data_IF_923950252913
#
_entry.id   IF_923950252913
#
_cell.length_a   1.000
_cell.length_b   1.000
_cell.length_c   1.000
_cell.angle_alpha   90.00
_cell.angle_beta   90.00
_cell.angle_gamma   90.00
#
_symmetry.space_group_name_H-M   'P 1'
#
loop_
_entity.id
_entity.type
_entity.pdbx_description
1 polymer ?
#
# COMPACT_ATOMS: atom_id res chain seq x y z
N UNK A 1 11.34 -27.03 -2.97
CA UNK A 1 12.07 -27.10 -3.90
C UNK A 1 12.16 -25.77 -4.61
N UNK A 2 12.97 -25.21 -5.13
CA UNK A 2 13.57 -24.21 -5.82
C UNK A 2 13.74 -24.03 -7.30
N UNK A 3 13.15 -22.72 -7.94
CA UNK A 3 13.69 -22.66 -9.48
C UNK A 3 14.78 -21.65 -9.74
N UNK A 4 14.98 -21.57 -10.72
CA UNK A 4 16.34 -20.32 -10.99
C UNK A 4 16.38 -20.07 -12.58
N UNK A 5 15.80 -19.02 -12.62
CA UNK A 5 15.97 -18.71 -13.85
C UNK A 5 16.73 -17.34 -14.22
N UNK A 6 18.03 -17.40 -15.14
CA UNK A 6 18.90 -16.56 -15.63
C UNK A 6 18.28 -15.18 -16.25
N UNK A 7 18.42 -14.11 -16.02
CA UNK A 7 18.06 -12.86 -16.70
C UNK A 7 19.42 -11.71 -17.11
N UNK A 8 18.77 -11.16 -18.06
CA UNK A 8 20.21 -9.96 -19.03
C UNK A 8 20.17 -8.62 -18.04
N UNK A 9 19.09 -8.28 -17.68
CA UNK A 9 19.34 -6.99 -17.25
C UNK A 9 18.18 -7.31 -15.91
N UNK A 10 17.83 -5.80 -15.00
CA UNK A 10 17.32 -5.66 -14.08
C UNK A 10 15.56 -5.43 -14.31
N UNK A 11 15.46 -5.43 -15.54
CA UNK A 11 14.51 -4.74 -16.08
C UNK A 11 13.95 -5.66 -17.00
N UNK A 12 14.57 -6.92 -16.86
CA UNK A 12 13.68 -8.02 -17.70
C UNK A 12 13.57 -9.34 -15.92
N UNK A 13 14.28 -8.99 -15.07
CA UNK A 13 14.06 -9.58 -13.39
C UNK A 13 12.24 -9.21 -13.07
N UNK A 14 12.06 -7.37 -13.14
CA UNK A 14 11.06 -7.14 -12.73
C UNK A 14 9.95 -7.51 -13.81
N UNK A 15 10.12 -7.31 -14.90
CA UNK A 15 9.27 -7.58 -15.86
C UNK A 15 8.56 -9.57 -15.74
N UNK A 16 9.66 -9.90 -15.18
CA UNK A 16 9.19 -11.69 -14.96
C UNK A 16 8.91 -11.86 -13.55
N UNK A 17 9.05 -10.90 -12.55
CA UNK A 17 8.25 -10.69 -11.04
C UNK A 17 7.15 -10.12 -11.60
N UNK A 18 6.96 -9.06 -12.17
CA UNK A 18 5.14 -8.50 -11.58
C UNK A 18 4.38 -9.75 -12.86
N UNK A 19 5.20 -10.41 -13.73
CA UNK A 19 4.15 -11.21 -14.67
C UNK A 19 3.63 -12.08 -14.25
N UNK A 20 4.91 -13.02 -13.64
CA UNK A 20 4.87 -14.87 -12.56
C UNK A 20 4.35 -14.89 -11.14
N UNK A 21 4.85 -13.91 -10.46
CA UNK A 21 5.08 -12.96 -9.18
C UNK A 21 3.65 -13.42 -8.34
N UNK A 22 2.92 -13.30 -7.03
CA UNK A 22 1.56 -13.42 -6.31
C UNK A 22 1.27 -12.19 -6.22
N UNK A 23 2.34 -11.27 -6.34
CA UNK A 23 2.72 -10.00 -5.92
C UNK A 23 2.46 -9.74 -4.13
N UNK A 24 3.55 -10.80 -3.37
CA UNK A 24 3.72 -11.33 -2.39
C UNK A 24 5.02 -9.90 -1.71
N UNK A 25 5.95 -10.72 -1.61
CA UNK A 25 7.20 -10.38 -1.51
C UNK A 25 8.39 -10.63 -2.49
N UNK A 26 9.12 -9.67 -3.15
CA UNK A 26 10.04 -10.00 -3.91
C UNK A 26 11.15 -9.00 -3.07
N UNK A 27 12.15 -9.32 -3.58
CA UNK A 27 13.62 -8.94 -2.91
C UNK A 27 14.95 -8.60 -4.64
N UNK A 28 15.63 -6.98 -4.10
CA UNK A 28 16.99 -7.54 -4.67
C UNK A 28 17.85 -7.08 -3.84
N UNK A 29 19.08 -7.91 -4.13
CA UNK A 29 20.75 -7.74 -3.50
C UNK A 29 21.54 -7.25 -4.74
N UNK A 30 21.68 -6.02 -4.20
CA UNK A 30 22.68 -4.97 -4.93
C UNK A 30 23.63 -4.22 -3.83
N UNK A 31 24.48 -3.91 -4.44
CA UNK A 31 25.15 -2.51 -3.98
C UNK A 31 24.90 -1.00 -4.29
N UNK A 32 24.35 -1.01 -5.53
CA UNK A 32 24.14 0.05 -6.07
C UNK A 32 22.56 0.37 -5.82
N UNK A 33 22.74 1.67 -4.96
CA UNK A 33 21.42 1.92 -4.16
C UNK A 33 20.35 2.72 -5.67
N UNK A 34 20.86 3.29 -6.24
CA UNK A 34 20.03 3.86 -7.33
C UNK A 34 19.10 2.66 -8.30
N UNK A 35 19.87 1.43 -8.38
CA UNK A 35 19.62 0.46 -8.52
C UNK A 35 18.31 -0.34 -7.74
N UNK A 36 18.76 -0.34 -6.49
CA UNK A 36 17.66 -1.05 -5.53
C UNK A 36 16.30 0.21 -5.55
N UNK A 37 16.64 1.30 -5.21
CA UNK A 37 15.53 2.32 -5.36
C UNK A 37 14.70 2.36 -6.78
N UNK A 38 15.26 1.82 -8.13
CA UNK A 38 14.30 1.74 -9.30
C UNK A 38 13.71 0.58 -8.99
N UNK A 39 14.10 -0.55 -8.38
CA UNK A 39 13.34 -1.78 -8.26
C UNK A 39 12.61 -1.81 -7.13
N UNK A 40 12.60 -0.85 -5.74
CA UNK A 40 12.05 -1.33 -4.78
C UNK A 40 10.55 -0.30 -5.70
N UNK A 41 10.48 0.83 -6.49
CA UNK A 41 9.70 1.41 -6.76
C UNK A 41 8.95 1.16 -8.64
N UNK A 42 10.01 0.03 -8.91
CA UNK A 42 9.22 -1.24 -10.46
C UNK A 42 8.44 -2.19 -9.55
N UNK A 43 8.51 -2.67 -9.37
CA UNK A 43 8.23 -4.15 -8.35
C UNK A 43 6.45 -4.20 -7.75
N UNK A 44 5.48 -4.48 -8.68
CA UNK A 44 4.61 -4.34 -8.07
C UNK A 44 3.89 -5.29 -7.06
N UNK A 45 4.98 -5.31 -5.78
CA UNK A 45 4.71 -6.48 -4.79
C UNK A 45 3.96 -5.96 -3.52
N UNK A 46 3.51 -6.41 -2.46
CA UNK A 46 3.36 -5.90 -1.33
C UNK A 46 4.39 -5.74 -0.31
N UNK A 47 5.26 -6.32 -0.52
CA UNK A 47 6.78 -5.89 -0.08
C UNK A 47 7.70 -6.36 -1.10
N UNK A 48 8.63 -5.13 -1.29
CA UNK A 48 10.01 -4.93 -2.02
C UNK A 48 11.00 -4.43 -0.94
N UNK A 49 12.01 -5.49 -1.14
CA UNK A 49 12.67 -5.55 0.14
C UNK A 49 13.84 -5.69 -0.78
N UNK A 50 15.15 -4.33 -0.22
CA UNK A 50 16.96 -4.90 -0.09
C UNK A 50 17.72 -4.92 0.54
N UNK A 51 18.60 -5.83 0.07
CA UNK A 51 19.61 -6.70 1.28
C UNK A 51 18.66 -7.22 2.09
N UNK A 52 17.72 -7.74 2.42
CA UNK A 52 16.88 -8.22 3.61
C UNK A 52 15.92 -9.54 2.62
N UNK A 53 16.39 -10.59 3.89
CA UNK A 53 15.33 -11.36 3.52
C UNK A 53 13.70 -11.60 3.25
N UNK A 54 13.59 -11.70 2.44
CA UNK A 54 12.09 -12.23 2.11
C UNK A 54 10.75 -12.56 3.04
N UNK A 55 11.86 -13.07 4.17
CA UNK A 55 10.92 -13.74 5.51
C UNK A 55 10.10 -12.35 6.07
N UNK A 56 10.83 -11.36 6.24
CA UNK A 56 11.00 -10.25 7.05
C UNK A 56 9.39 -9.54 6.71
N UNK A 57 8.61 -10.24 5.78
CA UNK A 57 7.14 -9.93 5.53
C UNK A 57 6.30 -10.67 6.32
N UNK A 58 6.24 -9.90 7.54
CA UNK A 58 5.22 -10.48 8.49
C UNK A 58 4.87 -9.23 9.74
N UNK A 59 3.89 -9.34 10.00
CA UNK A 59 3.38 -8.25 11.45
C UNK A 59 3.95 -7.88 12.45
N UNK A 60 4.59 -8.67 12.83
CA UNK A 60 5.26 -8.92 14.03
C UNK A 60 6.86 -8.66 13.77
N UNK A 61 7.18 -8.97 12.74
CA UNK A 61 8.49 -8.51 12.59
C UNK A 61 9.01 -6.94 12.06
N UNK A 62 7.20 -6.35 11.51
CA UNK A 62 7.00 -5.00 11.27
C UNK A 62 6.80 -3.77 12.41
N UNK A 63 6.61 -4.82 13.69
CA UNK A 63 5.77 -3.70 14.74
C UNK A 63 4.69 -3.82 15.00
N UNK A 64 3.56 -4.62 14.24
CA UNK A 64 2.58 -4.13 14.13
C UNK A 64 1.65 -5.21 15.47
N UNK A 65 2.52 -5.84 16.02
CA UNK A 65 2.57 -7.01 17.64
C UNK A 65 1.86 -8.17 16.96
N UNK A 66 0.79 -8.02 16.10
CA UNK A 66 0.31 -9.75 15.41
C UNK A 66 -0.42 -8.99 13.97
N UNK A 67 -0.61 -10.18 13.35
CA UNK A 67 -1.35 -9.91 12.06
C UNK A 67 -2.21 -10.80 12.10
N UNK A 68 -3.83 -10.42 11.19
CA UNK A 68 -4.11 -11.61 10.90
C UNK A 68 -4.37 -12.32 9.30
N UNK A 69 -3.37 -11.93 8.64
CA UNK A 69 -2.84 -12.51 7.35
C UNK A 69 -1.82 -11.19 6.52
N UNK A 70 -1.66 -11.79 5.34
CA UNK A 70 -0.89 -10.96 4.66
C UNK A 70 -1.91 -10.84 3.59
N UNK A 71 -1.95 -8.99 2.87
CA UNK A 71 -2.90 -9.29 1.86
C UNK A 71 -2.45 -8.86 0.74
N UNK A 72 -2.58 -8.92 -0.89
CA UNK A 72 -2.07 -8.66 -1.66
C UNK A 72 -2.62 -7.98 -2.69
N UNK A 73 -3.75 -7.49 -2.45
CA UNK A 73 -5.04 -6.27 -3.04
C UNK A 73 -4.81 -5.39 -2.67
N UNK A 74 -4.94 -4.22 -3.68
CA UNK A 74 -4.34 -3.02 -4.16
C UNK A 74 -5.54 -2.18 -3.39
N UNK A 75 -6.44 -2.42 -2.76
CA UNK A 75 -7.91 -1.71 -2.24
C UNK A 75 -8.00 -2.37 -0.78
N UNK A 76 -7.85 -1.21 0.01
CA UNK A 76 -8.19 -1.71 1.93
C UNK A 76 -6.94 -1.48 2.20
N UNK A 77 -6.10 -2.52 2.18
CA UNK A 77 -4.93 -3.44 3.06
C UNK A 77 -4.04 -4.15 2.32
N UNK A 78 -2.53 -3.72 2.01
CA UNK A 78 -1.69 -4.58 1.49
C UNK A 78 -0.41 -4.74 2.27
N UNK A 79 -0.16 -5.92 2.74
CA UNK A 79 0.83 -6.20 3.27
C UNK A 79 0.30 -6.78 4.11
N UNK A 80 1.44 -7.38 5.21
CA UNK A 80 0.76 -7.57 6.52
C UNK A 80 -0.38 -6.88 7.12
N UNK A 81 -1.63 -7.34 7.68
CA UNK A 81 -2.64 -6.75 8.14
C UNK A 81 -2.56 -6.58 9.79
N UNK A 82 -2.40 -5.45 10.03
CA UNK A 82 -2.04 -5.25 11.40
C UNK A 82 -4.31 -4.87 12.33
N UNK A 83 -4.00 -4.14 12.58
CA UNK A 83 -4.97 -3.32 13.82
C UNK A 83 -6.13 -2.02 12.44
N UNK A 84 -5.12 -1.81 12.05
CA UNK A 84 -5.83 -0.21 11.03
C UNK A 84 -5.95 -1.09 10.27
N UNK A 85 -5.69 -2.00 9.41
CA UNK A 85 -6.55 -2.65 8.20
C UNK A 85 -7.54 -3.58 8.50
N UNK A 86 -8.35 -3.28 9.43
CA UNK A 86 -9.31 -3.82 10.09
C UNK A 86 -10.72 -2.79 10.36
N UNK A 87 -9.79 -1.85 10.34
CA UNK A 87 -11.04 -0.25 10.58
C UNK A 87 -11.26 0.15 9.24
N UNK A 88 -13.13 0.79 9.08
CA UNK A 88 -12.78 1.43 8.12
C UNK A 88 -13.18 2.89 8.44
N UNK A 89 -13.59 3.94 7.54
CA UNK A 89 -14.26 5.18 8.05
C UNK A 89 -15.81 5.47 8.10
N UNK A 90 -16.42 6.19 8.69
CA UNK A 90 -17.99 6.79 8.42
C UNK A 90 -17.70 8.46 8.40
N UNK A 91 -18.30 8.73 7.61
CA UNK A 91 -18.72 10.30 7.93
C UNK A 91 -19.72 10.83 8.72
N UNK A 92 -19.44 11.74 9.44
CA UNK A 92 -20.22 12.32 10.55
C UNK A 92 -20.58 13.40 10.02
N UNK A 93 -21.82 14.06 9.84
CA UNK A 93 -22.12 15.48 9.48
C UNK A 93 -23.06 15.85 10.67
N UNK A 94 -22.75 17.18 10.96
CA UNK A 94 -23.57 17.85 12.65
C UNK A 94 -24.32 18.57 12.15
N UNK A 95 -25.23 18.97 11.35
CA UNK A 95 -26.63 19.75 11.20
C UNK A 95 -27.78 20.43 12.29
N UNK A 96 -28.44 21.15 11.46
CA UNK A 96 -29.40 21.92 12.19
C UNK A 96 -30.17 21.60 10.83
N UNK A 97 -31.11 20.98 11.10
CA UNK A 97 -32.06 21.03 9.44
C UNK A 97 -31.97 21.16 7.93
N UNK A 98 -30.46 21.29 7.47
CA UNK A 98 -29.95 21.93 6.39
C UNK A 98 -30.42 20.50 5.42
N UNK A 99 -31.27 21.28 4.07
CA UNK A 99 -31.58 20.16 3.05
C UNK A 99 -30.45 20.70 1.59
N UNK A 100 -30.06 19.47 1.28
CA UNK A 100 -29.13 19.88 0.04
C UNK A 100 -29.53 20.50 -0.90
N UNK A 101 -30.90 20.97 -0.83
CA UNK A 101 -31.42 21.71 -2.43
C UNK A 101 -31.14 23.34 -1.81
N UNK A 102 -31.37 23.38 -0.15
CA UNK A 102 -30.80 24.93 -0.09
C UNK A 102 -29.81 25.43 -0.40
N UNK A 103 -29.00 24.43 -1.02
CA UNK A 103 -27.01 25.03 -1.79
C UNK A 103 -27.10 25.40 -3.13
N UNK A 104 -26.08 25.62 -3.98
CA UNK A 104 -26.04 25.89 -4.81
C UNK A 104 -26.09 27.68 -5.51
N UNK A 105 -26.07 27.37 -7.22
CA UNK A 105 -26.15 29.13 -7.61
C UNK A 105 -27.55 29.73 -7.46
N UNK A 106 -27.47 31.05 -6.78
CA UNK A 106 -28.06 31.73 -5.98
C UNK A 106 -29.07 31.39 -4.75
N UNK A 107 -28.62 30.47 -4.34
CA UNK A 107 -28.22 29.67 -3.04
C UNK A 107 -27.45 30.18 -1.72
N UNK A 108 -28.03 29.28 -0.76
CA UNK A 108 -26.44 29.04 0.54
C UNK A 108 -25.31 29.01 0.00
N UNK A 109 -24.26 29.15 -0.18
CA UNK A 109 -22.92 28.51 -0.42
C UNK A 109 -21.89 27.61 0.24
N UNK A 110 -21.73 26.85 0.09
CA UNK A 110 -20.74 25.70 0.61
C UNK A 110 -19.16 26.93 0.93
N UNK A 111 -18.65 26.63 2.43
CA UNK A 111 -17.97 27.32 2.66
C UNK A 111 -16.51 26.52 2.25
N UNK A 112 -16.13 25.51 1.72
CA UNK A 112 -15.56 24.08 2.39
C UNK A 112 -13.79 24.32 3.03
N UNK A 113 -14.53 24.84 3.92
CA UNK A 113 -13.40 25.29 4.86
C UNK A 113 -12.54 24.17 5.66
N UNK A 114 -12.05 24.06 6.19
CA UNK A 114 -11.55 23.05 6.69
C UNK A 114 -11.66 22.95 8.41
N UNK A 115 -12.14 21.91 8.86
CA UNK A 115 -12.94 22.32 10.21
C UNK A 115 -11.17 21.77 11.20
N UNK A 116 -11.56 22.58 12.28
CA UNK A 116 -9.77 22.91 13.15
C UNK A 116 -10.37 21.42 13.74
N UNK A 117 -9.70 20.41 13.97
CA UNK A 117 -10.15 19.42 15.39
C UNK A 117 -9.01 20.10 16.48
N UNK A 118 -10.06 19.93 18.09
CA UNK A 118 -9.46 20.30 18.42
C UNK A 118 -9.22 18.62 19.95
#
# INVERSE_FOLDING_TARGET
IISVKSVKSAEEAVRHINHFGSRHTDAIVTENSELAEWFMNTVDAAGVFWNASTRFADGFRYGFGAEVGISTGKTHSRGPVGLEGLVIYKYKLYGNGQGAGQYGQGKREFLHEEIQYK
#
